data_IF_110092087320
#
_entry.id   IF_110092087320
#
_cell.length_a   1.000
_cell.length_b   1.000
_cell.length_c   1.000
_cell.angle_alpha   90.00
_cell.angle_beta   90.00
_cell.angle_gamma   90.00
#
_symmetry.space_group_name_H-M   'P 1'
#
loop_
_entity.id
_entity.type
_entity.pdbx_description
1 polymer ?
#
# COMPACT_ATOMS: atom_id res chain seq x y z
N UNK A 1 -8.14 -16.27 -0.77
CA UNK A 1 -9.26 -14.84 -1.12
C UNK A 1 -10.09 -14.50 -2.75
N UNK A 2 -11.17 -13.93 -2.53
CA UNK A 2 -11.97 -13.44 -3.78
C UNK A 2 -10.77 -12.42 -4.29
N UNK A 3 -11.24 -11.57 -5.18
CA UNK A 3 -10.64 -10.47 -6.09
C UNK A 3 -11.34 -9.26 -5.44
N UNK A 4 -12.56 -9.32 -4.91
CA UNK A 4 -12.87 -7.63 -4.39
C UNK A 4 -12.33 -7.90 -2.86
N UNK A 5 -12.09 -9.14 -2.30
CA UNK A 5 -11.08 -8.82 -0.63
C UNK A 5 -9.95 -8.40 -1.02
N UNK A 6 -8.82 -8.51 -2.26
CA UNK A 6 -8.06 -8.11 -2.61
C UNK A 6 -8.04 -6.85 -2.85
N UNK A 7 -8.65 -6.34 -3.90
CA UNK A 7 -9.25 -4.65 -3.95
C UNK A 7 -9.38 -4.15 -2.67
N UNK A 8 -9.98 -4.56 -2.10
CA UNK A 8 -10.17 -4.10 -0.80
C UNK A 8 -8.85 -4.06 0.66
N UNK A 9 -8.12 -4.62 0.21
CA UNK A 9 -6.99 -4.81 0.88
C UNK A 9 -6.32 -3.89 0.28
N UNK A 10 -6.02 -3.68 -1.01
CA UNK A 10 -5.00 -2.82 -1.61
C UNK A 10 -5.64 -1.43 -0.94
N UNK A 11 -7.02 -0.79 -1.12
CA UNK A 11 -7.49 0.24 -0.44
C UNK A 11 -7.18 0.60 0.69
N UNK A 12 -7.42 0.18 1.98
CA UNK A 12 -6.75 -0.30 3.35
C UNK A 12 -5.66 -0.03 3.29
N UNK A 13 -5.03 -0.37 2.63
CA UNK A 13 -3.21 -0.25 2.34
C UNK A 13 -2.60 1.07 2.44
N UNK A 14 -3.60 1.58 0.84
CA UNK A 14 -3.02 3.15 0.24
C UNK A 14 -3.82 4.15 1.60
N UNK A 15 -5.50 3.35 2.07
CA UNK A 15 -5.82 4.55 3.04
C UNK A 15 -4.62 4.72 4.03
N UNK A 16 -4.25 3.57 4.80
CA UNK A 16 -3.10 3.67 6.44
C UNK A 16 -1.89 4.47 5.67
N UNK A 17 -1.39 4.61 4.75
CA UNK A 17 -0.16 5.07 3.97
C UNK A 17 -0.82 6.97 3.97
N UNK A 18 -1.87 7.19 3.61
CA UNK A 18 -2.66 8.55 3.33
C UNK A 18 -2.75 9.48 4.72
N UNK A 19 -3.71 8.55 6.05
CA UNK A 19 -4.35 8.90 7.14
C UNK A 19 -2.94 8.62 7.93
N UNK A 20 -1.91 7.77 7.95
CA UNK A 20 -0.88 7.52 8.79
C UNK A 20 -1.18 6.29 9.83
N UNK A 21 -2.18 5.87 9.64
CA UNK A 21 -2.80 4.82 10.69
C UNK A 21 -1.90 3.88 10.54
N UNK A 22 -1.42 2.67 11.14
CA UNK A 22 -0.69 1.51 11.39
C UNK A 22 -0.73 0.69 10.23
N UNK A 23 0.39 0.33 9.66
CA UNK A 23 0.29 -1.26 8.67
C UNK A 23 0.39 -2.38 8.96
N UNK A 24 0.88 -2.07 10.59
CA UNK A 24 0.90 -3.68 11.37
C UNK A 24 -0.37 -4.80 11.20
N UNK A 25 -1.50 -4.05 11.12
CA UNK A 25 -2.93 -5.45 11.10
C UNK A 25 -2.59 -5.76 10.06
N UNK A 26 -2.00 -5.24 8.79
CA UNK A 26 -2.29 -5.90 6.63
C UNK A 26 -1.00 -6.84 6.74
N UNK A 27 -0.23 -6.41 7.83
CA UNK A 27 1.36 -7.07 7.70
C UNK A 27 1.81 -8.94 8.62
N UNK A 28 1.90 -9.52 8.05
CA UNK A 28 1.68 -11.08 8.61
C UNK A 28 3.71 -11.62 7.50
N UNK A 29 4.01 -12.52 8.55
CA UNK A 29 5.21 -13.44 8.35
C UNK A 29 6.45 -12.44 8.62
N UNK A 30 7.10 -12.78 7.94
CA UNK A 30 8.57 -11.70 8.14
C UNK A 30 8.66 -10.23 7.56
N UNK A 31 7.48 -10.03 7.34
CA UNK A 31 7.87 -8.66 6.88
C UNK A 31 7.78 -7.74 8.18
N UNK A 32 8.85 -6.77 8.57
CA UNK A 32 9.11 -5.69 9.57
C UNK A 32 7.84 -4.16 9.25
N UNK A 33 7.02 -4.31 10.19
CA UNK A 33 6.32 -3.33 10.14
C UNK A 33 6.68 -2.07 10.36
N UNK A 34 8.01 -1.94 11.48
CA UNK A 34 8.68 -0.58 11.45
C UNK A 34 8.95 0.26 10.27
N UNK A 35 9.52 -0.31 9.13
CA UNK A 35 10.51 -0.62 8.06
C UNK A 35 9.30 0.01 7.01
N UNK A 36 7.88 -0.29 7.28
CA UNK A 36 6.49 -0.14 6.53
C UNK A 36 6.31 1.63 6.59
N UNK A 37 5.96 1.17 8.26
CA UNK A 37 5.66 2.86 8.99
C UNK A 37 6.52 3.81 8.66
N UNK A 38 7.66 3.63 8.54
CA UNK A 38 9.02 4.74 8.07
C UNK A 38 9.26 5.10 6.76
N UNK A 39 8.78 4.04 5.86
CA UNK A 39 8.43 4.53 4.54
C UNK A 39 7.15 5.29 4.33
N UNK A 40 5.81 4.82 4.98
CA UNK A 40 4.76 5.56 4.79
C UNK A 40 4.86 7.20 4.91
N UNK A 41 5.70 7.09 6.64
CA UNK A 41 5.75 8.35 7.29
C UNK A 41 6.78 9.37 6.40
N UNK A 42 7.54 8.90 5.43
CA UNK A 42 8.54 9.45 4.50
C UNK A 42 7.53 10.08 2.84
N UNK A 43 6.96 9.27 3.03
CA UNK A 43 5.51 9.63 1.62
C UNK A 43 5.08 10.88 2.33
N UNK A 44 4.08 10.81 3.50
CA UNK A 44 3.39 11.65 4.27
C UNK A 44 4.54 13.40 4.50
N UNK A 45 5.76 13.03 4.80
CA UNK A 45 6.45 14.02 5.27
C UNK A 45 6.89 15.09 3.78
N UNK A 46 7.84 14.46 2.93
CA UNK A 46 7.49 14.90 1.45
C UNK A 46 6.36 15.09 0.58
N UNK A 47 5.06 14.84 0.51
CA UNK A 47 3.88 15.46 0.12
C UNK A 47 3.28 16.36 0.72
N UNK A 48 3.35 16.45 1.98
CA UNK A 48 2.85 17.24 2.67
C UNK A 48 1.18 17.55 2.86
N UNK A 49 0.55 18.10 3.74
CA UNK A 49 -1.02 18.40 3.95
C UNK A 49 -1.71 16.82 3.66
N UNK A 50 -3.33 17.10 3.77
CA UNK A 50 -3.92 16.05 3.89
C UNK A 50 -3.67 15.36 1.98
N UNK A 51 -3.39 13.94 2.32
CA UNK A 51 -3.14 13.22 1.28
C UNK A 51 -4.50 12.21 0.95
N UNK A 52 -4.56 12.22 -0.60
CA UNK A 52 -5.23 11.62 -1.27
C UNK A 52 -4.58 10.72 -1.94
N UNK A 53 -5.40 9.13 -1.98
CA UNK A 53 -4.55 8.24 -2.66
C UNK A 53 -5.50 7.27 -3.57
N UNK A 54 -5.35 6.88 -4.63
CA UNK A 54 -6.10 6.05 -5.60
C UNK A 54 -5.44 4.98 -6.06
N UNK A 55 -5.69 3.78 -5.89
CA UNK A 55 -5.82 2.50 -6.68
C UNK A 55 -6.39 2.98 -8.00
N UNK A 56 -4.80 3.00 -9.11
CA UNK A 56 -5.27 3.40 -10.44
C UNK A 56 -5.44 2.10 -10.90
N UNK A 57 -4.72 0.56 -10.86
CA UNK A 57 -5.00 -0.64 -11.08
C UNK A 57 -4.90 -1.55 -10.50
N UNK A 58 -5.26 -3.15 -10.56
CA UNK A 58 -5.31 -3.98 -9.67
C UNK A 58 -5.03 -5.49 -10.65
N UNK A 59 -3.43 -6.00 -10.80
CA UNK A 59 -4.06 -7.51 -11.25
C UNK A 59 -3.79 -8.74 -9.94
N UNK A 60 -4.78 -9.60 -10.47
CA UNK A 60 -4.58 -10.64 -9.13
C UNK A 60 -3.96 -11.60 -9.94
N UNK A 61 -3.49 -12.73 -9.40
CA UNK A 61 -3.41 -14.10 -10.00
C UNK A 61 -2.86 -15.03 -8.94
N UNK A 62 -4.25 -15.62 -8.42
CA UNK A 62 -4.59 -16.17 -6.79
C UNK A 62 -4.39 -14.79 -5.84
N UNK A 63 -3.27 -15.64 -5.19
CA UNK A 63 -3.35 -14.69 -3.52
C UNK A 63 -2.29 -13.77 -3.78
N UNK A 64 -1.55 -13.11 -5.15
CA UNK A 64 -0.63 -12.50 -5.88
C UNK A 64 -1.43 -11.60 -5.92
N UNK A 65 -1.01 -10.12 -6.02
CA UNK A 65 -1.51 -8.96 -6.64
C UNK A 65 -0.56 -7.98 -7.25
N UNK A 66 -0.50 -7.25 -7.81
CA UNK A 66 0.17 -6.20 -8.94
C UNK A 66 -0.80 -5.12 -8.62
N UNK A 67 -0.55 -3.86 -8.16
CA UNK A 67 -1.45 -2.66 -8.19
C UNK A 67 -0.78 -1.26 -8.28
N UNK A 68 -1.32 -0.61 -8.98
CA UNK A 68 -0.58 0.73 -9.48
C UNK A 68 -1.16 2.04 -8.11
N UNK A 69 -0.78 2.34 -7.77
CA UNK A 69 -1.16 3.56 -7.00
C UNK A 69 -0.85 4.95 -7.29
N UNK A 70 -1.59 6.16 -7.01
CA UNK A 70 -1.60 7.55 -7.36
C UNK A 70 -1.26 8.45 -5.76
N UNK A 71 -0.63 8.52 -5.15
CA UNK A 71 -0.76 9.70 -3.79
C UNK A 71 -0.75 11.06 -3.93
N UNK A 72 -1.71 11.64 -3.74
CA UNK A 72 -1.05 13.38 -4.01
C UNK A 72 -1.24 14.00 -2.75
N UNK A 73 -0.57 15.06 -2.48
CA UNK A 73 -0.84 16.09 -1.12
C UNK A 73 0.19 17.63 -2.13
N UNK A 74 0.11 18.19 -0.74
CA UNK A 74 0.46 19.54 -0.88
C UNK A 74 1.52 19.65 -1.77
N UNK A 75 2.66 19.38 -1.94
CA UNK A 75 3.81 19.44 -2.65
C UNK A 75 3.95 18.20 -3.54
N UNK A 76 3.17 17.81 -4.67
CA UNK A 76 3.01 17.24 -5.51
C UNK A 76 2.47 15.42 -5.32
N UNK A 77 3.11 14.74 -6.11
CA UNK A 77 2.28 13.52 -6.37
C UNK A 77 3.34 12.07 -6.29
N UNK A 78 3.14 10.96 -5.91
CA UNK A 78 4.05 10.01 -5.93
C UNK A 78 3.28 8.96 -6.72
N UNK A 79 3.98 8.25 -7.60
CA UNK A 79 3.04 6.82 -8.20
C UNK A 79 4.17 5.77 -7.89
N UNK A 80 3.64 5.04 -7.92
CA UNK A 80 4.22 3.32 -8.14
C UNK A 80 3.30 2.08 -8.02
N UNK A 81 4.21 0.94 -8.29
CA UNK A 81 3.72 -0.28 -8.79
C UNK A 81 3.70 -0.97 -6.72
N UNK A 82 3.19 -1.62 -6.03
CA UNK A 82 3.02 -2.62 -5.29
C UNK A 82 2.63 -3.86 -5.85
N UNK A 83 3.85 -5.16 -5.41
CA UNK A 83 4.08 -6.76 -5.79
C UNK A 83 3.61 -7.08 -4.24
N UNK A 84 2.71 -8.04 -3.92
CA UNK A 84 2.64 -8.76 -2.56
C UNK A 84 1.96 -10.13 -3.01
N UNK A 85 2.73 -10.94 -2.08
CA UNK A 85 1.41 -12.07 -1.88
C UNK A 85 0.62 -12.09 -0.84
N UNK A 86 -0.70 -12.07 -0.85
CA UNK A 86 -1.53 -12.37 0.58
C UNK A 86 -1.24 -14.02 0.67
N UNK A 87 -1.99 -13.80 2.48
CA UNK A 87 -2.09 -14.86 3.22
C UNK A 87 -2.87 -14.67 3.80
N UNK A 88 -4.24 -15.30 4.56
CA UNK A 88 -4.86 -14.72 5.50
C UNK A 88 -5.00 -13.62 5.55
N UNK A 89 -5.46 -12.93 4.77
CA UNK A 89 -6.18 -11.25 4.77
C UNK A 89 -4.57 -10.21 5.25
N UNK A 90 -3.65 -10.66 4.87
CA UNK A 90 -2.26 -9.95 5.18
C UNK A 90 -1.45 -10.43 4.18
N UNK A 91 -0.76 -9.08 3.97
CA UNK A 91 0.53 -9.44 3.14
C UNK A 91 2.15 -10.24 3.29
N UNK A 92 1.88 -11.31 3.11
CA UNK A 92 3.33 -11.90 3.68
C UNK A 92 4.57 -11.74 3.06
N UNK A 93 4.72 -11.07 1.50
CA UNK A 93 5.81 -10.31 0.48
C UNK A 93 5.26 -9.18 0.17
N UNK A 94 6.34 -8.33 -0.22
CA UNK A 94 5.70 -6.97 -0.98
C UNK A 94 7.61 -6.67 -1.43
N UNK A 95 7.00 -5.81 -2.17
CA UNK A 95 7.94 -5.16 -3.23
C UNK A 95 7.37 -3.82 -3.78
N UNK A 96 7.94 -2.89 -3.85
CA UNK A 96 7.56 -1.76 -4.49
C UNK A 96 8.46 -1.34 -5.59
N UNK A 97 7.93 -0.71 -6.77
CA UNK A 97 8.39 -0.21 -8.00
C UNK A 97 7.63 1.55 -7.51
N UNK A 98 8.59 2.29 -7.60
CA UNK A 98 8.13 4.24 -7.18
C UNK A 98 9.24 4.72 -8.52
N UNK A 99 8.13 5.85 -9.16
CA UNK A 99 8.37 6.61 -9.99
C UNK A 99 8.52 7.74 -9.56
#
# INVERSE_FOLDING_TARGET
MSRTDLDAFAVRWLQSVCDGTPLDPLLGGALDPAAFAERAAAVRTRLGGPLEGTVDEIVCEGERIAWRWTVRGQNGTARGVNFQEIAAGRAIAHWTLAI
#
